data_IF_511981052559
#
_entry.id   IF_511981052559
#
_cell.length_a   1.000
_cell.length_b   1.000
_cell.length_c   1.000
_cell.angle_alpha   90.00
_cell.angle_beta   90.00
_cell.angle_gamma   90.00
#
_symmetry.space_group_name_H-M   'P 1'
#
loop_
_entity.id
_entity.type
_entity.pdbx_description
1 polymer ?
#
# COMPACT_ATOMS: atom_id res chain seq x y z
N UNK A 1 -8.40 -11.47 -6.39
CA UNK A 1 -9.38 -11.94 -5.72
C UNK A 1 -10.50 -11.80 -5.93
N UNK A 2 -11.33 -10.40 -6.00
CA UNK A 2 -12.64 -9.91 -6.74
C UNK A 2 -12.70 -10.83 -8.10
N UNK A 3 -11.58 -9.88 -8.67
CA UNK A 3 -12.34 -11.06 -10.33
C UNK A 3 -12.35 -12.58 -10.18
N UNK A 4 -11.74 -13.30 -9.70
CA UNK A 4 -11.64 -14.48 -9.53
C UNK A 4 -13.01 -14.81 -8.60
N UNK A 5 -13.52 -14.81 -8.16
CA UNK A 5 -14.69 -14.64 -7.06
C UNK A 5 -16.11 -14.27 -8.00
N UNK A 6 -16.05 -12.96 -8.91
CA UNK A 6 -17.02 -12.99 -9.68
C UNK A 6 -16.98 -14.06 -11.00
N UNK A 7 -16.02 -13.94 -11.17
CA UNK A 7 -16.15 -15.23 -12.47
C UNK A 7 -17.14 -16.44 -11.52
N UNK A 8 -16.69 -17.12 -10.66
CA UNK A 8 -17.42 -17.72 -9.89
C UNK A 8 -18.80 -17.84 -10.12
N UNK A 9 -19.38 -16.13 -10.12
CA UNK A 9 -20.61 -15.81 -10.27
C UNK A 9 -21.01 -16.00 -11.51
N UNK A 10 -20.37 -16.27 -12.76
CA UNK A 10 -20.21 -16.01 -14.04
C UNK A 10 -20.87 -14.45 -14.31
N UNK A 11 -19.78 -13.67 -14.13
CA UNK A 11 -19.53 -12.28 -14.31
C UNK A 11 -18.95 -11.98 -14.56
N UNK A 12 -18.63 -11.25 -15.94
CA UNK A 12 -17.61 -10.95 -16.48
C UNK A 12 -16.82 -9.38 -15.80
N UNK A 13 -15.46 -9.44 -15.41
CA UNK A 13 -15.11 -8.58 -14.70
C UNK A 13 -13.76 -7.79 -15.43
N UNK A 14 -13.59 -7.25 -15.64
CA UNK A 14 -11.97 -6.43 -15.70
C UNK A 14 -11.19 -5.63 -14.38
N UNK A 15 -10.03 -6.03 -13.99
CA UNK A 15 -9.43 -5.69 -13.25
C UNK A 15 -8.43 -4.52 -14.21
N UNK A 16 -8.65 -2.79 -13.26
CA UNK A 16 -7.97 -2.04 -14.35
C UNK A 16 -7.16 -1.31 -13.15
N UNK A 17 -5.89 -1.10 -13.27
CA UNK A 17 -4.80 -0.87 -12.50
C UNK A 17 -3.60 -0.50 -13.33
N UNK A 18 -2.72 0.88 -12.95
CA UNK A 18 -1.81 1.31 -14.02
C UNK A 18 -0.74 0.42 -14.10
N UNK A 19 0.00 0.30 -12.54
CA UNK A 19 1.05 -0.40 -12.77
C UNK A 19 0.74 -1.18 -11.44
N UNK A 20 1.42 -2.65 -10.93
CA UNK A 20 1.56 -2.61 -10.04
C UNK A 20 3.23 -3.67 -9.78
N UNK A 21 4.06 -3.37 -8.52
CA UNK A 21 5.34 -4.43 -8.69
C UNK A 21 5.21 -5.65 -8.66
N UNK A 22 6.60 -5.51 -9.43
CA UNK A 22 6.74 -6.72 -10.25
C UNK A 22 7.00 -8.19 -9.19
N UNK A 23 6.83 -7.70 -7.84
CA UNK A 23 6.96 -8.80 -6.57
C UNK A 23 5.64 -9.74 -6.26
N UNK A 24 4.48 -8.76 -7.07
CA UNK A 24 2.95 -9.42 -7.07
C UNK A 24 3.08 -10.35 -8.49
N UNK A 25 3.74 -10.46 -9.52
CA UNK A 25 3.57 -11.26 -10.60
C UNK A 25 3.01 -12.60 -10.73
N UNK A 26 3.93 -13.01 -9.30
CA UNK A 26 3.21 -14.69 -9.38
C UNK A 26 1.48 -14.59 -8.57
N UNK A 27 1.35 -13.61 -8.37
CA UNK A 27 -0.59 -13.83 -8.07
C UNK A 27 -1.40 -14.14 -9.06
N UNK A 28 -1.88 -15.49 -9.09
CA UNK A 28 -3.04 -16.04 -9.51
C UNK A 28 -3.90 -14.27 -10.33
N UNK A 29 -4.09 -14.62 -11.70
CA UNK A 29 -5.02 -14.10 -12.61
C UNK A 29 -4.66 -12.12 -12.67
N UNK A 30 -3.28 -12.30 -12.42
CA UNK A 30 -2.45 -10.91 -12.76
C UNK A 30 -1.96 -10.37 -14.20
N UNK A 31 -2.26 -11.92 -14.92
CA UNK A 31 -2.10 -11.57 -16.11
C UNK A 31 -3.51 -10.73 -16.95
N UNK A 32 -4.28 -10.83 -16.43
CA UNK A 32 -5.56 -10.75 -16.59
C UNK A 32 -5.69 -8.87 -16.60
N UNK A 33 -5.02 -8.38 -15.88
CA UNK A 33 -5.13 -6.84 -15.43
C UNK A 33 -4.74 -6.33 -16.69
N UNK A 34 -5.54 -5.34 -16.51
CA UNK A 34 -5.69 -3.92 -17.87
C UNK A 34 -5.11 -2.52 -17.32
N UNK A 35 -4.25 -2.10 -18.23
CA UNK A 35 -3.99 -0.87 -17.98
C UNK A 35 -5.16 0.42 -18.02
N UNK A 36 -6.25 -0.28 -19.48
CA UNK A 36 -7.22 0.48 -20.34
C UNK A 36 -8.08 -0.33 -20.38
N UNK A 37 -9.71 0.26 -20.38
CA UNK A 37 -10.47 -0.82 -20.85
C UNK A 37 -11.14 0.01 -22.00
N UNK A 38 -11.29 -0.38 -22.82
CA UNK A 38 -12.63 0.34 -24.11
C UNK A 38 -14.07 -0.07 -23.58
N UNK A 39 -14.56 -0.47 -22.89
CA UNK A 39 -15.35 -0.56 -22.07
C UNK A 39 -16.05 1.06 -21.80
N UNK A 40 -17.05 1.99 -21.80
CA UNK A 40 -17.43 3.24 -21.46
C UNK A 40 -18.34 2.85 -20.65
N UNK A 41 -19.53 2.25 -20.28
CA UNK A 41 -20.18 1.86 -18.93
C UNK A 41 -19.92 0.27 -18.61
N UNK A 42 -19.92 0.41 -17.43
CA UNK A 42 -19.95 -0.79 -16.79
C UNK A 42 -21.38 -0.96 -15.44
N UNK A 43 -22.68 -1.99 -15.87
CA UNK A 43 -23.03 -2.67 -14.59
C UNK A 43 -22.50 -2.01 -13.18
N UNK A 44 -21.62 -2.79 -12.66
CA UNK A 44 -20.89 -2.11 -11.73
C UNK A 44 -19.14 -1.77 -11.48
N UNK A 45 -19.07 -0.74 -10.84
CA UNK A 45 -17.95 -1.05 -10.42
C UNK A 45 -17.32 -0.82 -9.18
N UNK A 46 -16.22 -1.66 -8.87
CA UNK A 46 -15.50 -1.61 -7.19
C UNK A 46 -14.56 -1.39 -6.96
N UNK A 47 -14.53 -0.79 -6.49
CA UNK A 47 -12.92 0.55 -5.47
C UNK A 47 -12.94 -0.32 -4.22
N UNK A 48 -11.36 -0.97 -4.52
CA UNK A 48 -10.76 -1.60 -3.11
C UNK A 48 -9.39 -0.78 -2.93
N UNK A 49 -10.08 -0.64 -1.63
CA UNK A 49 -8.54 -0.75 -0.70
C UNK A 49 -8.17 1.30 -1.23
N UNK A 50 -9.49 1.80 -1.67
CA UNK A 50 -9.25 3.28 -1.96
C UNK A 50 -9.92 4.14 -0.79
N UNK A 51 -9.84 5.13 -0.85
CA UNK A 51 -10.12 6.12 1.07
C UNK A 51 -10.82 7.02 -0.31
N UNK A 52 -10.51 7.35 -1.38
CA UNK A 52 -11.31 8.46 -1.69
C UNK A 52 -11.27 8.69 -3.11
N UNK A 53 -12.47 9.06 -4.15
CA UNK A 53 -12.12 9.11 -5.43
C UNK A 53 -11.05 9.47 -5.95
N UNK A 54 -10.44 10.72 -5.67
CA UNK A 54 -8.85 11.57 -5.74
C UNK A 54 -8.18 10.49 -6.29
N UNK A 55 -7.87 8.93 -5.20
CA UNK A 55 -7.18 8.44 -5.86
C UNK A 55 -6.78 6.99 -6.77
N UNK A 56 -8.45 7.53 -7.11
CA UNK A 56 -8.44 6.67 -8.61
C UNK A 56 -7.59 7.50 -9.79
N UNK A 57 -7.55 8.57 -9.38
CA UNK A 57 -6.65 9.32 -10.44
C UNK A 57 -7.24 9.22 -11.79
N UNK A 58 -6.37 8.96 -13.05
CA UNK A 58 -7.32 8.61 -14.55
C UNK A 58 -8.56 7.71 -14.44
N UNK A 59 -8.36 6.89 -13.48
CA UNK A 59 -9.17 5.58 -13.78
C UNK A 59 -10.42 5.87 -12.74
N UNK A 60 -10.99 7.08 -12.50
CA UNK A 60 -12.07 7.48 -11.73
C UNK A 60 -12.88 7.58 -12.81
N UNK A 61 -13.03 7.68 -14.00
CA UNK A 61 -13.98 7.72 -15.30
C UNK A 61 -14.74 6.53 -15.13
N UNK A 62 -13.89 5.68 -14.93
CA UNK A 62 -15.00 4.06 -15.08
C UNK A 62 -15.70 3.82 -13.81
N UNK A 63 -15.30 4.29 -13.11
CA UNK A 63 -16.26 4.44 -11.41
C UNK A 63 -16.98 5.16 -11.54
N UNK A 64 -17.05 6.50 -11.90
CA UNK A 64 -18.05 8.06 -12.61
C UNK A 64 -19.45 6.80 -13.30
N UNK A 65 -18.57 6.16 -14.17
CA UNK A 65 -20.22 5.78 -15.67
C UNK A 65 -19.90 4.58 -15.13
N UNK A 66 -20.16 4.03 -13.93
CA UNK A 66 -20.93 2.78 -13.80
C UNK A 66 -22.31 2.87 -13.21
N UNK A 67 -23.14 2.34 -13.15
CA UNK A 67 -24.50 2.10 -12.63
C UNK A 67 -24.36 2.48 -11.35
N UNK A 68 -23.79 1.53 -10.98
CA UNK A 68 -23.67 1.03 -9.95
C UNK A 68 -22.29 1.00 -8.89
N UNK A 69 -21.95 1.87 -7.94
CA UNK A 69 -20.31 2.22 -7.43
C UNK A 69 -20.39 1.55 -5.90
N UNK A 70 -19.54 0.75 -6.01
CA UNK A 70 -19.47 -0.04 -4.24
C UNK A 70 -17.40 0.24 -4.10
N UNK A 71 -17.60 0.92 -2.58
CA UNK A 71 -16.13 0.56 -2.13
C UNK A 71 -16.03 -0.04 -1.32
N UNK A 72 -14.91 -1.05 -0.73
CA UNK A 72 -14.40 -1.52 0.14
C UNK A 72 -13.49 -1.28 0.19
N UNK A 73 -12.87 -0.62 1.39
CA UNK A 73 -11.91 -0.25 2.68
C UNK A 73 -11.66 -0.41 3.43
N UNK A 74 -10.92 -0.63 4.42
CA UNK A 74 -10.09 -0.24 5.56
C UNK A 74 -9.52 0.90 6.19
N UNK A 75 -9.42 2.22 4.95
CA UNK A 75 -9.40 3.29 5.54
C UNK A 75 -9.63 3.88 6.38
N UNK A 76 -9.32 4.50 7.96
CA UNK A 76 -10.18 5.66 8.34
C UNK A 76 -10.57 7.14 7.65
N UNK A 77 -9.96 7.56 6.94
CA UNK A 77 -9.88 8.39 5.99
C UNK A 77 -10.45 8.09 4.89
N UNK A 78 -11.57 7.64 4.88
CA UNK A 78 -12.62 6.97 3.70
C UNK A 78 -13.28 7.70 3.64
N UNK A 79 -13.97 9.07 2.74
CA UNK A 79 -14.74 9.82 2.19
C UNK A 79 -16.21 9.41 2.03
N UNK A 80 -16.59 7.96 2.06
CA UNK A 80 -17.89 7.56 1.61
C UNK A 80 -18.75 7.33 -0.13
N UNK A 81 -17.35 7.39 -0.46
CA UNK A 81 -17.61 8.01 -2.23
C UNK A 81 -18.39 7.46 -3.15
N UNK A 82 -18.75 6.06 -2.50
CA UNK A 82 -19.65 5.05 -3.72
C UNK A 82 -21.11 5.25 -3.06
N UNK A 83 -22.13 4.59 -4.12
CA UNK A 83 -23.46 4.08 -3.50
C UNK A 83 -23.10 3.52 -2.37
N UNK A 84 -22.77 2.41 -2.79
CA UNK A 84 -22.21 1.32 -1.08
C UNK A 84 -21.35 1.43 -0.71
N UNK A 85 -20.87 1.47 0.56
CA UNK A 85 -19.86 1.76 1.03
C UNK A 85 -19.71 0.08 2.27
N UNK A 86 -18.89 -0.56 2.29
CA UNK A 86 -18.26 -1.65 2.59
C UNK A 86 -17.26 -0.80 3.71
N UNK A 87 -16.89 -0.69 4.59
CA UNK A 87 -15.83 0.35 5.21
C UNK A 87 -15.94 -0.36 6.95
N UNK A 88 -14.56 -0.83 6.71
CA UNK A 88 -13.98 -1.23 8.29
C UNK A 88 -12.68 -1.22 8.44
N UNK A 89 -13.05 -0.09 9.96
CA UNK A 89 -11.65 0.72 10.07
C UNK A 89 -10.57 -0.55 10.98
N UNK A 90 -11.29 -1.20 11.91
CA UNK A 90 -10.95 -1.84 12.48
C UNK A 90 -10.05 -3.20 11.53
N UNK A 91 -10.60 -3.30 10.47
CA UNK A 91 -9.96 -4.79 9.62
C UNK A 91 -8.92 -4.60 9.13
N UNK A 92 -7.55 -5.38 9.81
CA UNK A 92 -5.78 -5.13 9.02
C UNK A 92 -5.59 -5.09 7.33
N UNK A 93 -6.54 -4.96 6.86
CA UNK A 93 -6.53 -5.35 5.69
C UNK A 93 -7.85 -5.34 4.85
N UNK A 94 -7.65 -4.54 3.58
CA UNK A 94 -9.29 -4.61 2.55
C UNK A 94 -9.26 -6.62 2.34
N UNK A 95 -8.49 -6.77 2.38
CA UNK A 95 -7.95 -8.37 1.64
C UNK A 95 -9.05 -9.49 2.70
N UNK A 96 -8.66 -8.96 3.99
CA UNK A 96 -9.60 -9.97 5.20
C UNK A 96 -10.78 -9.40 4.91
N UNK A 97 -11.74 -8.33 4.78
CA UNK A 97 -12.83 -7.43 4.52
C UNK A 97 -13.58 -8.18 2.86
N UNK A 98 -12.65 -8.73 2.29
CA UNK A 98 -13.20 -9.94 0.79
C UNK A 98 -13.25 -11.20 1.29
N UNK A 99 -12.91 -11.96 2.62
CA UNK A 99 -13.12 -13.31 2.99
C UNK A 99 -15.18 -12.93 3.41
N UNK A 100 -14.91 -11.86 4.40
CA UNK A 100 -16.50 -12.09 5.13
C UNK A 100 -17.50 -11.67 3.65
N UNK A 101 -16.93 -10.70 2.35
CA UNK A 101 -17.88 -10.50 1.79
C UNK A 101 -18.04 -11.91 1.23
N UNK A 102 -17.12 -12.95 0.81
CA UNK A 102 -17.26 -13.89 0.31
C UNK A 102 -18.28 -14.77 0.62
N UNK A 103 -18.23 -14.88 2.20
CA UNK A 103 -19.04 -15.83 2.58
C UNK A 103 -20.27 -15.57 2.41
N UNK A 104 -20.91 -14.23 2.40
CA UNK A 104 -22.32 -13.66 2.24
C UNK A 104 -22.49 -14.65 0.80
N UNK A 105 -22.20 -14.05 -0.31
CA UNK A 105 -22.50 -14.38 -1.20
C UNK A 105 -21.84 -16.05 -2.11
N UNK A 106 -21.60 -16.65 -1.60
CA UNK A 106 -21.74 -18.40 -1.26
C UNK A 106 -20.30 -18.50 -1.93
N UNK A 107 -19.09 -17.53 -2.15
CA UNK A 107 -18.63 -17.87 -3.36
C UNK A 107 -17.48 -18.57 -2.41
N UNK A 108 -16.72 -19.70 -3.41
CA UNK A 108 -15.59 -20.41 -2.38
C UNK A 108 -14.78 -19.88 -2.61
N UNK A 109 -13.66 -19.75 -1.73
CA UNK A 109 -12.43 -19.44 -1.53
C UNK A 109 -11.36 -20.40 -1.93
N UNK A 110 -11.01 -20.45 -3.19
CA UNK A 110 -10.23 -21.83 -3.77
C UNK A 110 -8.34 -21.15 -3.34
N UNK A 111 -7.77 -22.04 -3.53
CA UNK A 111 -6.25 -21.95 -3.33
C UNK A 111 -5.77 -20.22 -3.56
N UNK A 112 -6.23 -20.47 -5.33
CA UNK A 112 -5.95 -19.18 -6.14
C UNK A 112 -6.46 -17.93 -5.17
N UNK A 113 -7.42 -17.84 -5.24
CA UNK A 113 -8.54 -16.42 -4.50
C UNK A 113 -7.51 -16.39 -3.16
N UNK A 114 -7.17 -17.71 -1.99
CA UNK A 114 -7.04 -17.36 -1.06
C UNK A 114 -5.31 -17.00 -1.16
N UNK A 115 -4.58 -17.01 -2.32
CA UNK A 115 -3.09 -16.63 -2.41
C UNK A 115 -3.18 -15.36 -2.32
N UNK A 116 -3.74 -14.46 -3.14
CA UNK A 116 -4.00 -12.98 -3.61
C UNK A 116 -4.40 -12.57 -2.41
N UNK A 117 -5.79 -13.34 -1.35
CA UNK A 117 -6.04 -12.77 -0.25
C UNK A 117 -4.85 -12.33 0.97
N UNK A 118 -3.96 -13.79 0.88
CA UNK A 118 -2.89 -13.76 2.18
C UNK A 118 -2.07 -13.31 1.69
N UNK A 119 -1.99 -12.43 0.21
CA UNK A 119 -0.78 -11.70 -0.69
C UNK A 119 -0.89 -10.20 0.34
N UNK A 120 -2.37 -10.04 0.28
CA UNK A 120 -3.11 -8.61 0.43
C UNK A 120 -2.54 -8.39 2.65
N UNK A 121 -3.54 -9.51 2.83
CA UNK A 121 -2.84 -9.43 4.60
C UNK A 121 -1.68 -9.49 4.81
N UNK A 122 -0.88 -10.02 3.91
CA UNK A 122 0.47 -9.92 4.12
C UNK A 122 1.10 -8.68 4.29
N UNK A 123 0.89 -7.99 3.40
CA UNK A 123 1.45 -6.74 2.98
C UNK A 123 1.09 -5.47 3.86
N UNK A 124 -0.39 -5.62 4.27
CA UNK A 124 -0.80 -4.48 4.92
C UNK A 124 -0.96 -4.75 6.12
N UNK A 125 -0.48 -6.15 7.10
CA UNK A 125 0.01 -5.84 8.85
C UNK A 125 1.50 -6.05 8.45
N UNK A 126 2.14 -5.45 7.24
CA UNK A 126 3.72 -5.08 7.49
C UNK A 126 3.85 -6.90 7.59
N UNK A 127 3.28 -7.89 7.08
CA UNK A 127 3.66 -9.26 7.53
C UNK A 127 3.36 -9.71 9.05
N UNK A 128 2.08 -9.65 9.80
CA UNK A 128 1.43 -9.24 10.79
C UNK A 128 2.23 -8.49 11.78
N UNK A 129 2.87 -7.95 11.48
CA UNK A 129 3.98 -6.83 12.87
C UNK A 129 2.98 -5.71 12.85
N UNK A 130 1.42 -5.24 12.76
CA UNK A 130 0.77 -3.88 13.52
C UNK A 130 0.22 -4.57 13.92
N UNK A 131 -0.02 -3.45 14.74
CA UNK A 131 -1.17 -3.87 15.88
C UNK A 131 -2.93 -4.19 15.58
N UNK A 132 -2.93 -3.68 14.46
CA UNK A 132 -4.54 -3.92 13.49
C UNK A 132 -4.70 -5.78 13.33
N UNK A 133 -3.68 -6.28 13.74
CA UNK A 133 -3.42 -7.77 13.31
C UNK A 133 -3.90 -8.25 14.62
N UNK A 134 -5.54 -9.34 14.45
CA UNK A 134 -6.26 -9.85 15.52
C UNK A 134 -6.04 -11.66 15.44
N UNK A 135 -6.99 -12.02 16.83
CA UNK A 135 -7.21 -13.36 16.28
C UNK A 135 -7.99 -14.04 15.30
N UNK A 136 -9.09 -13.16 15.07
CA UNK A 136 -9.68 -13.66 13.65
C UNK A 136 -8.54 -13.88 12.41
N UNK A 137 -8.01 -12.58 12.22
CA UNK A 137 -6.58 -12.60 11.21
C UNK A 137 -5.75 -14.24 11.32
N UNK A 138 -5.22 -14.26 11.96
CA UNK A 138 -5.02 -15.51 12.10
C UNK A 138 -5.82 -17.00 11.69
N UNK A 139 -7.36 -17.06 12.20
CA UNK A 139 -7.91 -17.85 11.91
C UNK A 139 -7.86 -17.96 10.30
N UNK A 140 -8.23 -16.84 9.60
CA UNK A 140 -8.67 -16.53 8.42
C UNK A 140 -7.57 -17.24 7.76
N UNK A 141 -6.16 -16.86 8.06
CA UNK A 141 -5.00 -17.23 7.50
C UNK A 141 -4.30 -19.11 8.15
N UNK A 142 -5.47 -19.28 8.93
CA UNK A 142 -5.39 -20.83 9.06
C UNK A 142 -5.92 -21.82 8.29
N UNK A 143 -7.52 -21.30 7.83
CA UNK A 143 -8.23 -21.47 6.89
C UNK A 143 -7.79 -21.56 5.38
N UNK A 144 -7.27 -20.38 5.04
CA UNK A 144 -6.36 -20.49 3.79
C UNK A 144 -5.21 -21.67 3.54
N UNK A 145 -4.50 -21.53 4.64
CA UNK A 145 -3.39 -22.55 4.68
C UNK A 145 -3.96 -24.15 4.60
N UNK A 146 -5.24 -24.42 5.48
CA UNK A 146 -5.64 -25.94 4.77
C UNK A 146 -6.29 -26.07 3.30
N UNK A 147 -6.86 -24.79 3.00
CA UNK A 147 -6.96 -24.43 1.43
C UNK A 147 -5.71 -25.15 0.73
N UNK A 148 -4.44 -24.75 1.33
CA UNK A 148 -2.90 -25.18 0.63
C UNK A 148 -2.43 -24.14 -0.21
N UNK A 149 -2.86 -22.96 0.64
CA UNK A 149 -1.64 -21.81 0.35
C UNK A 149 -0.82 -21.64 1.02
N UNK A 150 0.27 -20.85 0.26
CA UNK A 150 1.72 -21.32 0.65
C UNK A 150 2.51 -20.11 1.63
N UNK A 151 1.73 -19.83 2.97
CA UNK A 151 2.47 -18.34 3.62
C UNK A 151 4.03 -18.16 2.99
N UNK A 152 5.20 -19.44 3.25
CA UNK A 152 6.33 -18.90 2.72
C UNK A 152 6.62 -18.54 1.23
N UNK A 153 6.03 -18.95 0.67
CA UNK A 153 5.68 -18.65 -0.88
C UNK A 153 5.44 -17.30 -1.01
N UNK A 154 4.68 -16.93 -0.04
CA UNK A 154 3.91 -15.15 -0.77
C UNK A 154 5.15 -14.29 0.03
N UNK A 155 5.87 -14.78 1.02
CA UNK A 155 6.62 -14.34 1.55
C UNK A 155 8.17 -14.29 1.22
N UNK A 156 8.76 -15.34 0.35
CA UNK A 156 9.47 -15.18 -0.12
C UNK A 156 10.01 -14.09 -1.38
N UNK A 157 8.27 -14.23 -2.53
CA UNK A 157 8.25 -13.38 -3.50
C UNK A 157 8.09 -11.50 -2.96
N UNK A 158 7.10 -11.31 -1.44
CA UNK A 158 7.32 -10.19 -1.34
C UNK A 158 8.38 -9.38 -0.73
N UNK A 159 8.73 -10.44 0.18
CA UNK A 159 9.88 -9.98 0.90
C UNK A 159 11.42 -10.28 1.04
N UNK A 160 11.47 -11.34 0.44
CA UNK A 160 12.42 -11.83 -0.12
C UNK A 160 13.88 -11.73 -1.23
N UNK A 161 12.56 -10.91 -2.19
CA UNK A 161 13.05 -11.54 -3.76
C UNK A 161 13.46 -9.52 -3.69
N UNK A 162 14.77 -9.24 -3.38
CA UNK A 162 15.18 -7.50 -3.77
C UNK A 162 16.00 -7.80 -5.35
N UNK A 163 15.49 -6.48 -5.99
CA UNK A 163 16.64 -6.01 -7.26
C UNK A 163 17.65 -5.84 -6.40
N UNK A 164 19.03 -5.95 -7.72
CA UNK A 164 20.18 -5.15 -7.10
C UNK A 164 20.33 -3.69 -6.84
N UNK A 165 19.32 -2.96 -7.29
CA UNK A 165 18.83 -1.77 -7.24
C UNK A 165 17.98 -1.28 -6.32
N UNK A 166 17.41 -2.07 -5.72
CA UNK A 166 16.71 -1.73 -4.58
C UNK A 166 17.60 -2.05 -3.14
N UNK A 167 18.23 -2.98 -3.43
CA UNK A 167 19.73 -3.29 -2.19
C UNK A 167 20.49 -2.33 -2.51
N UNK A 168 21.35 -2.00 -3.46
CA UNK A 168 21.74 -0.51 -3.69
C UNK A 168 21.35 1.11 -2.82
N UNK A 169 20.08 1.32 -3.72
CA UNK A 169 19.16 2.01 -3.11
C UNK A 169 19.28 2.03 -1.53
N UNK A 170 19.01 0.57 -0.93
CA UNK A 170 18.74 0.84 0.63
C UNK A 170 20.44 1.01 1.26
N UNK A 171 21.76 0.40 0.55
CA UNK A 171 23.08 0.84 0.82
C UNK A 171 23.17 2.24 0.88
N UNK A 172 22.82 3.46 -0.42
CA UNK A 172 23.01 4.27 -0.23
C UNK A 172 22.12 5.49 0.93
N UNK A 173 21.13 4.90 1.11
CA UNK A 173 19.96 5.41 2.05
C UNK A 173 20.22 5.52 3.91
N UNK A 174 21.45 4.45 4.03
CA UNK A 174 21.77 4.04 5.12
C UNK A 174 23.04 4.42 5.19
N UNK A 175 23.92 4.35 4.16
CA UNK A 175 25.31 5.90 4.43
C UNK A 175 24.76 7.42 4.85
N UNK A 176 23.67 7.49 4.22
CA UNK A 176 23.23 8.97 4.43
C UNK A 176 22.02 9.02 5.76
N UNK A 177 21.73 7.68 6.73
CA UNK A 177 21.17 7.84 7.51
C UNK A 177 21.59 8.82 8.70
N UNK A 178 20.85 9.60 9.12
CA UNK A 178 21.40 10.85 10.34
C UNK A 178 19.96 10.89 11.35
N UNK A 179 20.96 11.35 12.56
CA UNK A 179 19.77 11.09 13.86
C UNK A 179 19.41 12.21 13.95
N UNK A 180 18.42 13.00 14.43
CA UNK A 180 18.34 14.32 14.91
C UNK A 180 17.32 13.95 15.92
N UNK A 181 17.03 15.12 16.68
CA UNK A 181 16.55 15.91 18.14
C UNK A 181 16.81 14.41 19.39
N UNK A 182 18.03 14.32 19.46
CA UNK A 182 18.69 13.06 20.45
C UNK A 182 17.93 11.90 19.65
N UNK A 183 18.14 11.73 18.75
CA UNK A 183 18.15 10.55 18.10
C UNK A 183 16.55 9.83 17.71
N UNK A 184 15.09 11.14 18.61
CA UNK A 184 14.29 10.75 18.04
C UNK A 184 13.49 10.74 16.40
N UNK A 185 14.49 11.48 15.96
CA UNK A 185 13.84 11.88 14.45
C UNK A 185 15.08 10.60 13.29
N UNK A 186 15.00 9.99 12.47
CA UNK A 186 15.65 9.14 11.82
C UNK A 186 15.43 9.98 10.29
N UNK A 187 16.22 10.45 9.61
CA UNK A 187 15.98 11.25 8.03
C UNK A 187 17.53 10.47 7.14
N UNK A 188 16.85 10.08 6.36
CA UNK A 188 17.62 9.70 4.77
C UNK A 188 17.15 9.98 3.95
N UNK A 189 17.84 10.46 2.32
CA UNK A 189 17.11 10.67 1.44
C UNK A 189 17.83 9.97 -0.19
N UNK A 190 17.07 9.63 -1.10
CA UNK A 190 17.64 9.19 -2.46
C UNK A 190 17.59 10.58 -3.40
N UNK A 191 18.28 11.30 -3.87
CA UNK A 191 18.51 11.81 -5.30
C UNK A 191 18.27 10.99 -6.43
N UNK A 192 17.27 12.15 -7.61
CA UNK A 192 17.64 11.60 -8.55
C UNK A 192 18.66 11.12 -9.47
N UNK A 193 19.83 11.42 -9.58
CA UNK A 193 21.05 10.95 -9.46
C UNK A 193 21.37 9.38 -8.95
N UNK A 194 21.07 9.02 -7.93
CA UNK A 194 21.34 8.19 -7.17
C UNK A 194 20.19 6.79 -8.20
N UNK A 195 19.41 7.20 -8.07
CA UNK A 195 17.89 6.34 -8.52
C UNK A 195 18.20 6.30 -10.51
N UNK A 196 18.70 6.85 -11.19
CA UNK A 196 19.40 6.67 -12.33
C UNK A 196 20.41 5.86 -12.59
N UNK A 197 21.66 6.37 -11.72
CA UNK A 197 23.22 5.19 -11.39
C UNK A 197 22.76 4.01 -11.31
N UNK A 198 21.55 3.57 -10.58
CA UNK A 198 21.40 2.32 -10.11
C UNK A 198 20.13 1.34 -10.84
N UNK A 199 19.85 2.31 -11.73
CA UNK A 199 18.55 1.89 -12.39
C UNK A 199 17.19 1.23 -11.72
N UNK A 200 16.95 2.14 -10.79
CA UNK A 200 16.11 1.33 -10.14
C UNK A 200 14.84 2.07 -10.91
N UNK A 201 13.35 1.04 -10.22
CA UNK A 201 12.31 0.97 -10.73
C UNK A 201 11.42 1.02 -9.39
N UNK A 202 10.30 1.23 -9.86
CA UNK A 202 9.07 1.44 -8.96
C UNK A 202 8.70 0.09 -8.06
N UNK A 203 9.09 0.49 -6.73
CA UNK A 203 9.05 -0.79 -5.21
C UNK A 203 10.12 -0.60 -5.12
N UNK A 204 11.39 -0.28 -5.83
CA UNK A 204 12.81 -0.73 -5.38
C UNK A 204 13.38 0.34 -4.34
N UNK A 205 12.12 1.28 -3.95
CA UNK A 205 12.23 2.19 -2.55
C UNK A 205 11.86 1.52 -0.96
N UNK A 206 10.86 0.98 -1.39
CA UNK A 206 10.07 0.04 -0.21
C UNK A 206 10.62 -0.85 0.76
N UNK A 207 10.77 -0.26 2.16
CA UNK A 207 11.61 -0.72 3.20
C UNK A 207 12.68 0.28 3.58
N UNK A 208 12.64 1.14 2.82
CA UNK A 208 13.70 2.62 3.14
C UNK A 208 13.20 3.04 4.22
N UNK A 209 12.40 3.66 4.43
CA UNK A 209 12.02 4.57 5.57
C UNK A 209 12.07 3.29 6.87
N UNK A 210 11.57 2.91 7.04
CA UNK A 210 11.27 1.67 7.96
C UNK A 210 12.92 1.24 8.39
N UNK A 211 13.98 1.50 8.05
CA UNK A 211 15.14 1.42 8.09
C UNK A 211 15.53 2.30 9.46
N UNK A 212 15.12 3.33 9.20
CA UNK A 212 15.04 4.23 10.55
C UNK A 212 14.41 4.22 11.66
N UNK A 213 12.97 3.83 10.97
CA UNK A 213 12.23 3.78 11.95
C UNK A 213 12.27 2.80 13.03
N UNK A 214 12.91 1.75 12.37
CA UNK A 214 13.35 -0.34 13.52
C UNK A 214 14.27 0.51 14.55
N UNK A 215 15.29 1.58 14.24
CA UNK A 215 16.15 1.87 15.51
C UNK A 215 15.84 2.13 16.41
N UNK A 216 16.42 1.67 17.48
CA UNK A 216 16.03 1.55 19.10
C UNK A 216 15.91 3.38 19.37
N UNK A 217 15.01 3.77 20.16
CA UNK A 217 14.62 5.50 20.32
C UNK A 217 14.26 6.34 19.54
N UNK A 218 14.21 5.45 18.13
CA UNK A 218 13.86 6.87 16.98
C UNK A 218 12.11 6.45 16.99
N UNK A 219 11.46 7.75 17.20
CA UNK A 219 9.95 7.38 17.36
C UNK A 219 9.57 7.84 15.80
N UNK A 220 10.10 8.66 14.96
CA UNK A 220 9.75 9.23 13.63
C UNK A 220 10.74 8.61 12.65
N UNK A 221 10.74 8.05 11.54
CA UNK A 221 11.43 8.00 10.37
C UNK A 221 11.02 8.77 8.81
N UNK A 222 11.62 9.85 8.81
CA UNK A 222 11.31 10.63 7.52
C UNK A 222 12.78 10.17 6.27
N UNK A 223 11.98 9.67 5.16
CA UNK A 223 12.72 9.30 3.91
C UNK A 223 12.09 10.39 2.95
N UNK A 224 13.53 10.89 1.73
CA UNK A 224 12.99 12.31 1.34
C UNK A 224 13.59 11.50 -0.25
N UNK A 225 12.56 11.56 -1.25
CA UNK A 225 12.99 11.14 -2.69
C UNK A 225 12.58 12.38 -3.74
N UNK A 226 13.88 12.45 -4.46
CA UNK A 226 13.67 13.30 -5.77
C UNK A 226 12.64 12.89 -6.69
N UNK A 227 11.74 13.45 -7.26
CA UNK A 227 11.18 13.13 -8.55
C UNK A 227 11.09 14.07 -9.62
N UNK A 228 10.82 13.63 -10.84
CA UNK A 228 10.61 15.01 -11.88
C UNK A 228 9.74 15.71 -11.60
N UNK A 229 8.83 15.69 -10.57
CA UNK A 229 7.95 16.56 -9.87
C UNK A 229 8.05 17.58 -8.53
N UNK A 230 8.74 17.24 -8.15
CA UNK A 230 9.28 17.49 -6.49
C UNK A 230 9.69 16.74 -5.77
N UNK A 231 9.82 16.91 -4.55
CA UNK A 231 10.08 15.77 -3.65
C UNK A 231 8.74 15.23 -3.13
N UNK A 232 9.15 13.60 -2.79
CA UNK A 232 8.20 12.93 -2.18
C UNK A 232 8.52 12.53 -0.84
N UNK A 233 7.67 12.52 0.36
CA UNK A 233 8.17 12.59 1.31
C UNK A 233 7.42 10.93 2.03
N UNK A 234 8.26 9.68 2.40
CA UNK A 234 7.50 8.88 3.42
C UNK A 234 7.71 8.98 4.96
N UNK A 235 6.96 8.88 5.85
CA UNK A 235 6.86 9.00 7.15
C UNK A 235 5.91 7.78 7.62
N UNK A 236 7.37 7.29 8.81
CA UNK A 236 6.84 6.01 9.61
C UNK A 236 6.82 6.65 10.67
N UNK A 237 6.03 6.41 11.91
CA UNK A 237 6.06 6.41 13.22
C UNK A 237 5.88 5.10 14.44
N UNK A 238 6.52 5.49 15.60
CA UNK A 238 6.06 4.11 16.15
C UNK A 238 4.74 4.54 17.42
N UNK A 239 5.23 5.72 18.39
CA UNK A 239 4.19 5.34 19.54
C UNK A 239 3.51 6.79 19.78
N UNK A 240 3.06 7.86 19.43
CA UNK A 240 2.84 9.42 19.96
C UNK A 240 3.03 10.26 18.60
N UNK A 241 3.55 10.13 17.72
CA UNK A 241 3.73 10.89 16.44
C UNK A 241 2.62 10.33 15.55
N UNK A 242 1.74 11.04 15.26
CA UNK A 242 0.31 10.98 14.37
C UNK A 242 1.01 11.52 12.62
N UNK A 243 1.81 9.90 11.68
CA UNK A 243 2.44 10.36 11.02
C UNK A 243 1.29 11.24 9.44
N UNK A 244 -0.32 10.50 9.87
CA UNK A 244 -1.13 11.31 9.05
C UNK A 244 -1.10 13.07 9.23
N UNK A 245 -1.28 12.99 10.26
CA UNK A 245 -1.55 14.68 10.82
C UNK A 245 -0.37 15.49 10.26
N UNK A 246 1.22 15.07 10.15
CA UNK A 246 2.28 15.21 9.51
C UNK A 246 2.00 15.59 8.04
N UNK A 247 1.76 14.38 7.55
CA UNK A 247 1.38 14.52 5.96
C UNK A 247 0.54 15.59 5.45
N UNK A 248 -0.39 15.55 6.15
CA UNK A 248 -1.74 16.62 5.79
C UNK A 248 -1.31 17.96 5.92
N UNK A 249 -0.68 18.75 6.70
CA UNK A 249 -0.01 19.59 6.45
C UNK A 249 0.86 20.10 5.50
N UNK A 250 1.28 18.64 4.41
CA UNK A 250 1.73 18.86 3.01
C UNK A 250 0.97 18.35 2.01
N UNK A 251 -0.21 18.80 2.16
CA UNK A 251 -1.07 18.26 1.16
C UNK A 251 -1.55 16.58 0.80
N UNK A 252 -0.49 15.38 2.07
CA UNK A 252 -0.51 14.06 1.45
C UNK A 252 -1.42 13.79 2.64
N UNK A 253 -0.92 12.24 3.23
CA UNK A 253 -2.07 11.53 3.94
C UNK A 253 -1.49 10.86 3.88
N UNK A 254 -2.54 9.11 4.86
CA UNK A 254 -2.01 8.01 5.22
C UNK A 254 -2.71 7.50 6.54
N UNK A 255 -2.17 6.34 6.90
CA UNK A 255 -2.40 6.35 8.46
C UNK A 255 -1.93 6.48 9.90
N UNK A 256 -2.20 6.64 10.89
CA UNK A 256 -1.82 6.90 11.85
C UNK A 256 0.05 6.87 12.09
N UNK A 257 0.48 5.61 11.50
CA UNK A 257 2.00 5.46 11.60
C UNK A 257 2.71 5.11 10.26
N UNK A 258 1.90 5.59 9.54
CA UNK A 258 2.15 5.02 8.15
C UNK A 258 1.72 6.30 7.03
N UNK A 259 2.17 7.35 6.91
CA UNK A 259 1.61 8.15 5.35
C UNK A 259 2.97 8.58 4.80
N UNK A 260 2.82 9.76 3.65
CA UNK A 260 3.39 10.58 3.38
C UNK A 260 2.38 11.64 2.09
N UNK A 261 3.48 12.46 1.42
CA UNK A 261 3.36 13.27 0.21
C UNK A 261 4.12 13.41 -1.11
N UNK A 262 3.63 14.22 -1.64
CA UNK A 262 4.44 14.08 -3.08
C UNK A 262 4.30 15.40 -3.82
N UNK A 263 5.21 16.07 -4.49
CA UNK A 263 5.20 17.27 -5.20
C UNK A 263 5.80 17.95 -4.51
N UNK A 264 6.27 18.03 -3.62
CA UNK A 264 6.33 19.06 -2.31
C UNK A 264 7.73 20.41 -3.41
N UNK A 265 7.31 21.30 -3.11
CA UNK A 265 8.39 22.31 -3.97
C UNK A 265 9.24 22.54 -3.08
N UNK A 266 10.77 22.77 -3.96
CA UNK A 266 11.74 22.89 -3.44
C UNK A 266 13.03 22.05 -2.98
N UNK A 267 14.27 22.25 -3.09
CA UNK A 267 15.56 21.16 -2.30
C UNK A 267 14.82 20.22 -1.38
N UNK A 268 16.19 18.90 -1.43
CA UNK A 268 16.02 17.87 -0.17
C UNK A 268 15.39 18.57 0.68
N UNK A 269 17.36 19.58 1.35
CA UNK A 269 17.28 19.78 2.31
C UNK A 269 16.38 21.11 2.65
N UNK A 270 15.34 21.95 2.21
CA UNK A 270 14.46 23.17 2.45
C UNK A 270 13.13 21.90 3.02
N UNK A 271 13.13 20.71 1.95
CA UNK A 271 11.67 19.85 2.91
C UNK A 271 12.12 19.35 3.98
N UNK A 272 13.24 18.81 4.14
CA UNK A 272 13.72 18.46 5.63
C UNK A 272 13.59 19.32 6.55
N UNK A 273 14.39 20.62 6.27
CA UNK A 273 13.95 21.23 7.59
C UNK A 273 12.31 21.82 7.97
N UNK A 274 11.50 21.95 6.70
CA UNK A 274 10.02 22.13 6.80
C UNK A 274 9.33 21.39 7.65
N UNK A 275 9.80 19.28 7.47
CA UNK A 275 9.29 18.76 7.73
C UNK A 275 9.30 18.55 9.58
N UNK A 276 10.52 18.73 9.81
CA UNK A 276 11.47 18.49 10.64
C UNK A 276 10.81 19.18 11.60
N UNK A 277 10.45 20.66 11.53
CA UNK A 277 9.59 21.63 12.12
C UNK A 277 8.38 21.05 12.29
N UNK A 278 7.54 20.12 11.96
CA UNK A 278 6.51 20.15 11.87
C UNK A 278 6.29 18.67 12.71
N UNK A 279 7.16 18.09 13.24
CA UNK A 279 7.32 16.62 13.87
C UNK A 279 7.73 17.36 14.97
N UNK A 280 8.61 18.38 15.50
CA UNK A 280 8.71 18.80 16.75
C UNK A 280 7.47 19.24 17.57
#
# INVERSE_FOLDING_TARGET
AMKLALEQLNKEADVIIPEYPSAFSFLPGVEKIKKESDIQEYDLAIALDCASIKLLNGFAKYFDNAKVKVAIDHHSSNTMYADYNFISQDSPACAQLLLVAFSYFGIEVTKEIGTCILAGIITDTGGFRYSTVTAETFRFVAELCEKGVKVSQIYDKVYSSKTRAKFELHRIALERLEFLEEGKIAYTYITKADEEKVGAENGDYDGIVENGRDVEGVEVSLFLRETSKGIKASIRSKNYVNAAEVAMMFSGGGHLRAAGCSNLPGTIEQVKNQMINRIR
#
